data_IF_368904613706
#
_entry.id   IF_368904613706
#
_cell.length_a   1.000
_cell.length_b   1.000
_cell.length_c   1.000
_cell.angle_alpha   90.00
_cell.angle_beta   90.00
_cell.angle_gamma   90.00
#
_symmetry.space_group_name_H-M   'P 1'
#
loop_
_entity.id
_entity.type
_entity.pdbx_description
1 polymer ?
#
# COMPACT_ATOMS: atom_id res chain seq x y z
N UNK A 1 -16.06 -12.46 -8.78
CA UNK A 1 -16.90 -12.99 -7.67
C UNK A 1 -15.86 -12.53 -6.57
N UNK A 2 -14.10 -12.04 -6.59
CA UNK A 2 -14.21 -11.44 -4.88
C UNK A 2 -14.76 -10.82 -4.73
N UNK A 3 -14.35 -9.31 -5.47
CA UNK A 3 -15.32 -8.23 -4.70
C UNK A 3 -16.94 -8.66 -4.58
N UNK A 4 -17.25 -9.54 -4.92
CA UNK A 4 -19.07 -9.74 -4.49
C UNK A 4 -18.80 -10.82 -3.54
N UNK A 5 -17.91 -11.11 -2.86
CA UNK A 5 -17.67 -11.90 -1.16
C UNK A 5 -18.28 -13.44 -1.34
N UNK A 6 -18.26 -14.00 -2.67
CA UNK A 6 -19.03 -15.14 -3.50
C UNK A 6 -18.39 -16.13 -2.53
N UNK A 7 -17.01 -15.78 -2.38
CA UNK A 7 -16.24 -17.16 -1.72
C UNK A 7 -15.99 -16.66 -0.22
N UNK A 8 -16.77 -15.73 0.41
CA UNK A 8 -16.58 -15.26 1.74
C UNK A 8 -17.75 -16.34 2.55
N UNK A 9 -17.03 -16.84 3.38
CA UNK A 9 -17.65 -18.02 3.85
C UNK A 9 -18.05 -17.32 5.91
N UNK A 10 -18.01 -16.16 5.43
CA UNK A 10 -18.78 -15.08 6.37
C UNK A 10 -20.10 -15.77 7.06
N UNK A 11 -20.72 -16.62 7.03
CA UNK A 11 -22.12 -16.71 7.30
C UNK A 11 -22.15 -17.98 8.13
N UNK A 12 -20.94 -18.90 8.18
CA UNK A 12 -21.00 -20.10 8.84
C UNK A 12 -20.34 -19.90 10.02
N UNK A 13 -20.90 -19.78 10.82
CA UNK A 13 -20.50 -19.69 12.61
C UNK A 13 -18.91 -19.26 13.15
N UNK A 14 -19.22 -18.39 14.27
CA UNK A 14 -18.63 -18.08 15.01
C UNK A 14 -17.83 -18.97 15.54
N UNK A 15 -17.60 -20.21 15.34
CA UNK A 15 -16.47 -21.28 15.72
C UNK A 15 -15.84 -21.65 14.76
N UNK A 16 -15.39 -21.06 13.42
CA UNK A 16 -14.84 -21.59 12.29
C UNK A 16 -14.29 -20.53 11.33
N UNK A 17 -13.54 -19.35 12.53
CA UNK A 17 -12.85 -18.50 11.40
C UNK A 17 -11.79 -18.78 11.68
N UNK A 18 -11.58 -19.96 10.88
CA UNK A 18 -10.07 -20.51 11.13
C UNK A 18 -9.12 -20.24 8.94
N UNK A 19 -10.01 -19.48 8.55
CA UNK A 19 -9.19 -19.17 7.14
C UNK A 19 -8.70 -17.78 7.21
N UNK A 20 -8.74 -16.98 7.86
CA UNK A 20 -8.10 -15.53 7.77
C UNK A 20 -8.99 -14.31 8.59
N UNK A 21 -8.13 -13.47 8.96
CA UNK A 21 -9.03 -12.47 9.97
C UNK A 21 -10.07 -11.70 9.05
N UNK A 22 -9.53 -11.23 7.76
CA UNK A 22 -10.28 -10.00 7.18
C UNK A 22 -10.86 -11.34 5.57
N UNK A 23 -12.26 -10.18 5.37
CA UNK A 23 -12.27 -10.93 3.74
C UNK A 23 -11.70 -10.42 2.63
N UNK A 24 -11.98 -11.17 1.64
CA UNK A 24 -11.43 -11.16 0.48
C UNK A 24 -11.55 -9.82 -0.45
N UNK A 25 -12.14 -9.02 -0.25
CA UNK A 25 -12.36 -7.36 -0.64
C UNK A 25 -11.38 -7.28 0.25
N UNK A 26 -11.85 -7.13 1.96
CA UNK A 26 -11.20 -6.26 2.93
C UNK A 26 -9.13 -6.26 2.60
N UNK A 27 -8.96 -7.74 2.11
CA UNK A 27 -7.83 -7.89 1.83
C UNK A 27 -6.95 -7.08 0.52
N UNK A 28 -7.89 -7.07 -0.58
CA UNK A 28 -7.82 -6.57 -1.50
C UNK A 28 -7.78 -5.26 -1.46
N UNK A 29 -8.60 -4.19 -0.83
CA UNK A 29 -8.60 -2.88 0.01
C UNK A 29 -7.41 -2.45 0.40
N UNK A 30 -7.11 -3.68 1.10
CA UNK A 30 -5.97 -3.04 2.65
C UNK A 30 -4.82 -3.31 1.99
N UNK A 31 -4.52 -4.12 0.49
CA UNK A 31 -3.32 -4.19 0.02
C UNK A 31 -3.14 -3.32 -1.67
N UNK A 32 -4.48 -2.63 -1.69
CA UNK A 32 -4.23 -1.41 -2.70
C UNK A 32 -3.93 0.00 -1.60
N UNK A 33 -4.39 -0.22 -0.71
CA UNK A 33 -4.03 1.13 0.20
C UNK A 33 -2.52 1.07 0.79
N UNK A 34 -2.18 0.07 0.77
CA UNK A 34 -0.36 0.06 1.20
C UNK A 34 0.44 0.10 0.03
N UNK A 35 -0.06 -0.21 -1.43
CA UNK A 35 0.87 -0.15 -2.65
C UNK A 35 0.46 1.46 -3.26
N UNK A 36 -1.38 2.23 -3.30
CA UNK A 36 -1.31 3.43 -3.84
C UNK A 36 -1.02 4.47 -3.11
N UNK A 37 -0.20 5.34 -3.17
CA UNK A 37 0.27 6.67 -2.20
C UNK A 37 0.55 7.83 -2.60
N UNK A 38 1.75 8.61 -2.48
CA UNK A 38 1.65 10.01 -2.73
C UNK A 38 3.23 9.50 -3.68
N UNK A 39 3.41 8.59 -3.39
CA UNK A 39 4.68 8.24 -4.57
C UNK A 39 4.35 7.83 -5.49
N UNK A 40 2.91 7.65 -5.74
CA UNK A 40 2.23 7.39 -7.03
C UNK A 40 2.47 8.39 -8.03
N UNK A 41 1.86 9.27 -7.40
CA UNK A 41 1.06 10.70 -7.64
C UNK A 41 2.04 11.70 -7.99
N UNK A 42 2.80 12.22 -6.91
CA UNK A 42 4.06 13.09 -6.46
C UNK A 42 5.35 11.89 -7.33
N UNK A 43 5.92 11.24 -7.37
CA UNK A 43 6.90 10.74 -7.42
C UNK A 43 6.40 10.15 -8.81
N UNK A 44 5.23 10.12 -9.60
CA UNK A 44 5.37 10.12 -11.03
C UNK A 44 5.58 11.42 -11.86
N UNK A 45 5.21 12.51 -11.10
CA UNK A 45 5.31 13.75 -11.34
C UNK A 45 7.00 14.17 -11.51
N UNK A 46 8.00 13.70 -10.52
CA UNK A 46 8.30 14.37 -10.44
C UNK A 46 9.87 12.94 -11.91
N UNK A 47 9.35 11.94 -11.95
CA UNK A 47 10.29 10.71 -12.46
C UNK A 47 9.76 11.10 -14.29
N UNK A 48 8.74 11.77 -14.41
CA UNK A 48 8.79 12.42 -16.00
C UNK A 48 8.89 13.36 -15.95
N UNK A 49 9.05 14.61 -15.19
CA UNK A 49 10.19 16.02 -14.75
C UNK A 49 11.70 15.69 -15.05
N UNK A 50 12.16 14.72 -14.60
CA UNK A 50 13.71 14.11 -14.42
C UNK A 50 13.58 13.32 -16.00
N UNK A 51 12.99 12.29 -16.37
CA UNK A 51 13.66 11.29 -17.04
C UNK A 51 12.47 11.77 -18.51
N UNK A 52 11.65 13.16 -18.43
CA UNK A 52 11.21 12.90 -19.81
C UNK A 52 9.72 12.10 -19.97
N UNK A 53 9.50 12.37 -20.86
CA UNK A 53 8.22 11.46 -21.30
C UNK A 53 8.20 9.67 -21.78
N UNK A 54 9.86 9.46 -22.11
CA UNK A 54 9.91 8.15 -22.07
C UNK A 54 10.07 7.26 -20.38
N UNK A 55 9.72 7.97 -19.73
CA UNK A 55 9.57 7.31 -18.48
C UNK A 55 8.49 6.86 -17.85
N UNK A 56 7.51 7.60 -18.50
CA UNK A 56 6.04 6.92 -18.48
C UNK A 56 6.20 5.17 -18.92
N UNK A 57 6.50 5.73 -20.10
CA UNK A 57 7.12 4.22 -21.33
C UNK A 57 6.95 3.10 -20.25
N UNK A 58 8.69 3.43 -19.47
CA UNK A 58 9.43 2.43 -18.39
C UNK A 58 8.93 2.05 -17.33
N UNK A 59 7.69 2.96 -17.00
CA UNK A 59 7.03 2.52 -15.68
C UNK A 59 5.73 2.17 -15.95
N UNK A 60 5.47 1.95 -17.26
CA UNK A 60 4.43 1.05 -17.19
C UNK A 60 5.18 -0.37 -18.05
N UNK A 61 6.07 -0.58 -18.16
CA UNK A 61 7.05 -1.86 -18.36
C UNK A 61 6.94 -2.34 -17.16
N UNK A 62 7.62 -1.68 -15.79
CA UNK A 62 7.89 -1.93 -14.42
C UNK A 62 6.62 -2.27 -13.62
N UNK A 63 5.59 -1.72 -14.49
CA UNK A 63 4.08 -2.35 -13.62
C UNK A 63 4.01 -3.48 -14.13
N UNK A 64 3.67 -4.15 -15.29
CA UNK A 64 3.42 -4.79 -15.34
C UNK A 64 4.56 -6.25 -15.22
N UNK A 65 5.60 -6.05 -15.31
CA UNK A 65 7.09 -7.24 -14.57
C UNK A 65 6.34 -7.08 -13.06
N UNK A 66 6.18 -6.02 -12.35
CA UNK A 66 5.66 -5.93 -11.01
C UNK A 66 4.18 -6.60 -10.94
N UNK A 67 3.37 -6.73 -11.41
CA UNK A 67 2.49 -7.86 -11.29
C UNK A 67 2.85 -8.84 -11.05
N UNK A 68 3.78 -9.95 -11.37
CA UNK A 68 3.90 -11.28 -11.54
C UNK A 68 4.68 -11.45 -10.14
N UNK A 69 5.83 -10.25 -9.94
CA UNK A 69 6.09 -10.52 -8.87
C UNK A 69 5.53 -10.49 -7.86
N UNK A 70 4.22 -9.58 -7.35
CA UNK A 70 3.21 -9.28 -6.85
C UNK A 70 2.30 -10.95 -6.37
N UNK A 71 2.32 -11.19 -7.45
CA UNK A 71 1.56 -12.80 -7.09
C UNK A 71 2.44 -13.46 -6.82
N UNK A 72 3.29 -13.86 -7.26
CA UNK A 72 4.38 -14.68 -6.26
C UNK A 72 4.63 -14.29 -4.85
N UNK A 73 4.60 -13.18 -4.46
CA UNK A 73 4.94 -12.73 -3.05
C UNK A 73 3.59 -12.91 -2.35
N UNK A 74 1.97 -12.79 -2.80
CA UNK A 74 1.08 -13.01 -2.25
C UNK A 74 0.98 -14.31 -2.31
N UNK A 75 0.95 -15.42 -3.14
CA UNK A 75 0.86 -16.71 -2.86
C UNK A 75 1.69 -17.37 -2.02
N UNK A 76 3.59 -16.86 -2.10
CA UNK A 76 4.18 -17.40 -1.20
C UNK A 76 3.85 -17.09 0.39
N UNK A 77 2.84 -15.29 0.15
CA UNK A 77 2.98 -15.59 1.83
C UNK A 77 1.30 -16.06 2.16
N UNK A 78 0.81 -16.71 1.44
CA UNK A 78 -0.84 -17.51 2.18
C UNK A 78 -0.15 -18.82 2.19
N UNK A 79 1.01 -19.36 1.27
CA UNK A 79 1.20 -20.80 1.67
C UNK A 79 1.93 -21.11 2.42
N UNK A 80 2.82 -19.85 2.98
CA UNK A 80 3.72 -20.69 4.13
C UNK A 80 3.67 -19.84 5.43
N UNK A 81 1.86 -18.92 5.38
CA UNK A 81 1.65 -18.79 6.65
C UNK A 81 1.62 -20.26 7.86
N UNK A 82 1.73 -19.20 8.99
CA UNK A 82 1.33 -19.82 10.21
C UNK A 82 -0.06 -19.35 10.58
N UNK A 83 -0.78 -20.71 11.28
CA UNK A 83 -1.71 -20.11 11.80
C UNK A 83 -1.85 -20.91 13.55
N UNK A 84 -2.27 -19.55 14.35
CA UNK A 84 -1.92 -19.66 15.99
C UNK A 84 -3.46 -20.71 16.36
N UNK A 85 -2.89 -21.27 17.34
CA UNK A 85 -4.63 -22.08 18.03
C UNK A 85 -5.68 -21.06 18.89
N UNK A 86 -5.20 -19.70 18.50
CA UNK A 86 -6.54 -18.75 18.78
C UNK A 86 -7.09 -17.80 17.38
N UNK A 87 -6.08 -18.32 16.14
CA UNK A 87 -6.65 -17.90 14.69
C UNK A 87 -6.12 -17.07 14.50
N UNK A 88 -4.73 -16.54 15.38
CA UNK A 88 -4.35 -15.51 14.69
C UNK A 88 -3.34 -16.08 13.39
N UNK A 89 -3.17 -15.32 12.29
CA UNK A 89 -2.25 -15.44 11.52
C UNK A 89 -1.15 -14.96 11.19
N UNK A 90 -0.31 -15.26 11.45
CA UNK A 90 1.21 -14.82 11.07
C UNK A 90 1.78 -15.52 9.82
N UNK A 91 2.37 -14.27 8.60
CA UNK A 91 2.84 -14.70 7.52
C UNK A 91 3.93 -13.50 7.06
N UNK A 92 4.08 -13.69 5.54
CA UNK A 92 4.76 -12.41 5.10
C UNK A 92 6.35 -12.67 4.28
N UNK A 93 7.05 -11.96 4.12
CA UNK A 93 8.76 -12.04 3.97
C UNK A 93 9.40 -13.28 4.30
N UNK A 94 8.87 -12.84 6.02
CA UNK A 94 10.69 -13.57 6.76
C UNK A 94 9.85 -15.11 7.03
N UNK A 95 8.26 -15.65 6.61
CA UNK A 95 8.30 -16.66 6.99
C UNK A 95 8.51 -17.71 5.44
N UNK A 96 7.97 -16.65 4.92
CA UNK A 96 8.26 -17.61 3.20
C UNK A 96 9.88 -18.08 3.08
N UNK A 97 10.52 -17.23 3.58
CA UNK A 97 11.86 -17.01 3.51
C UNK A 97 12.33 -18.08 4.12
N UNK A 98 12.42 -18.37 5.35
CA UNK A 98 12.69 -19.32 6.43
C UNK A 98 12.32 -20.49 6.11
N UNK A 99 11.28 -21.10 6.11
CA UNK A 99 10.11 -21.92 5.65
C UNK A 99 10.55 -22.87 3.90
N UNK A 100 10.78 -21.95 3.19
CA UNK A 100 10.78 -21.96 1.34
C UNK A 100 11.95 -22.21 1.20
N UNK A 101 13.12 -21.91 1.82
CA UNK A 101 14.81 -22.35 1.88
C UNK A 101 15.01 -22.94 2.56
N UNK A 102 14.33 -23.64 3.65
CA UNK A 102 14.44 -24.81 4.30
C UNK A 102 14.07 -26.01 3.84
N UNK A 103 13.00 -25.80 3.15
CA UNK A 103 12.33 -27.00 1.89
C UNK A 103 13.37 -27.62 1.03
N UNK A 104 14.39 -26.45 0.78
CA UNK A 104 15.10 -26.18 0.01
C UNK A 104 16.77 -27.01 0.30
N UNK A 105 16.75 -27.08 1.13
CA UNK A 105 17.92 -27.66 1.87
C UNK A 105 19.06 -26.00 2.71
N UNK A 106 18.32 -24.95 2.09
CA UNK A 106 19.44 -24.03 2.76
C UNK A 106 18.69 -22.94 3.75
N UNK A 107 18.65 -23.74 4.99
CA UNK A 107 18.33 -23.09 6.24
C UNK A 107 18.58 -22.06 6.61
N UNK A 108 20.27 -22.17 6.53
CA UNK A 108 20.87 -20.94 6.77
C UNK A 108 20.87 -19.74 6.57
N UNK A 109 20.65 -19.94 4.81
CA UNK A 109 20.52 -18.76 4.11
C UNK A 109 19.14 -17.84 4.25
N UNK A 110 18.26 -18.94 4.94
CA UNK A 110 16.70 -18.58 4.58
C UNK A 110 16.48 -17.85 6.43
N UNK A 111 17.38 -17.91 7.37
CA UNK A 111 17.31 -17.25 8.38
C UNK A 111 18.48 -16.08 7.99
N UNK A 112 19.11 -15.74 7.37
CA UNK A 112 19.80 -14.91 7.29
C UNK A 112 19.17 -13.47 6.51
N UNK A 113 18.43 -14.09 5.14
CA UNK A 113 17.44 -13.41 4.56
C UNK A 113 16.38 -12.94 5.36
N UNK A 114 15.93 -13.62 6.01
CA UNK A 114 14.84 -13.02 6.44
C UNK A 114 15.09 -11.95 7.47
N UNK A 115 15.97 -12.54 8.39
CA UNK A 115 16.67 -11.31 9.86
C UNK A 115 16.82 -10.12 8.55
N UNK A 116 17.77 -10.15 7.40
CA UNK A 116 18.06 -8.93 6.46
C UNK A 116 16.83 -8.15 6.17
N UNK A 117 15.99 -8.76 5.58
CA UNK A 117 14.62 -8.36 5.13
C UNK A 117 13.87 -7.81 6.64
N UNK A 118 14.06 -8.46 7.42
CA UNK A 118 13.43 -7.21 8.79
C UNK A 118 13.47 -6.28 8.99
N UNK A 119 15.03 -6.22 9.33
CA UNK A 119 15.91 -4.93 9.40
C UNK A 119 15.74 -3.88 8.58
N UNK A 120 16.01 -4.18 7.24
CA UNK A 120 15.32 -3.29 5.49
C UNK A 120 13.72 -2.90 6.00
N UNK A 121 13.07 -3.70 6.29
CA UNK A 121 11.69 -3.46 6.45
C UNK A 121 11.41 -2.23 7.29
N UNK A 122 12.14 -2.42 8.66
CA UNK A 122 11.62 -1.31 9.42
C UNK A 122 12.22 -0.12 9.23
N UNK A 123 13.70 -0.24 8.57
CA UNK A 123 14.29 1.06 8.02
C UNK A 123 13.54 2.02 6.63
N UNK A 124 12.58 0.91 6.04
CA UNK A 124 12.05 1.31 4.77
C UNK A 124 10.36 1.82 5.52
N UNK A 125 9.97 1.59 6.09
CA UNK A 125 8.97 1.82 6.91
C UNK A 125 9.28 3.57 7.64
N UNK A 126 9.77 3.45 8.05
CA UNK A 126 10.54 4.93 9.04
C UNK A 126 10.46 5.92 7.87
N UNK A 127 11.02 5.43 6.95
CA UNK A 127 11.62 6.63 5.91
C UNK A 127 10.14 7.00 4.63
N UNK A 128 10.51 5.97 3.45
CA UNK A 128 9.54 6.24 2.42
C UNK A 128 7.97 5.60 3.06
N UNK A 129 7.67 4.65 4.12
CA UNK A 129 6.49 4.67 4.47
C UNK A 129 5.77 5.39 5.64
N UNK A 130 6.60 6.17 5.99
CA UNK A 130 5.88 7.07 6.73
C UNK A 130 6.26 8.59 6.71
N UNK A 131 7.54 8.69 6.98
CA UNK A 131 7.76 10.04 6.73
C UNK A 131 7.38 11.13 5.59
N UNK A 132 8.08 10.13 3.89
CA UNK A 132 7.66 10.39 3.20
C UNK A 132 6.38 11.42 2.86
N UNK A 133 5.31 10.23 3.23
CA UNK A 133 4.29 10.03 2.76
C UNK A 133 3.36 11.52 4.16
N UNK A 134 3.88 11.63 5.38
CA UNK A 134 3.11 12.65 6.09
C UNK A 134 3.53 13.60 5.77
N UNK A 135 4.60 14.01 5.36
CA UNK A 135 5.13 15.26 4.80
C UNK A 135 4.50 15.64 3.47
N UNK A 136 4.50 15.34 2.38
CA UNK A 136 3.61 15.49 1.04
C UNK A 136 2.19 16.04 1.45
N UNK A 137 1.21 14.62 2.40
CA UNK A 137 0.50 15.25 2.87
C UNK A 137 0.44 16.80 3.94
N UNK A 138 1.27 16.60 4.54
CA UNK A 138 1.70 18.54 5.68
C UNK A 138 1.58 19.56 4.11
N UNK A 139 2.54 19.01 3.44
CA UNK A 139 2.66 20.42 2.22
C UNK A 139 1.44 20.32 1.55
N UNK A 140 0.53 19.89 1.04
CA UNK A 140 0.13 19.78 0.48
C UNK A 140 -1.39 20.56 1.39
N UNK A 141 -1.57 19.99 2.65
CA UNK A 141 -2.31 20.98 3.50
C UNK A 141 -2.10 22.18 3.67
N UNK A 142 -1.20 22.68 3.91
CA UNK A 142 -0.32 24.46 4.00
C UNK A 142 -0.59 24.82 2.93
N UNK A 143 -0.34 24.37 1.70
CA UNK A 143 -0.72 24.81 0.71
C UNK A 143 -1.71 25.52 0.25
N UNK A 144 -2.91 24.17 0.40
CA UNK A 144 -4.39 24.52 0.55
C UNK A 144 -5.03 25.50 1.41
N UNK A 145 -4.44 25.75 2.68
CA UNK A 145 -4.70 26.58 3.86
C UNK A 145 -4.00 28.01 4.01
N UNK A 146 -3.05 28.03 2.86
CA UNK A 146 -2.28 29.39 2.57
C UNK A 146 -1.61 29.57 3.99
N UNK A 147 -1.31 28.45 4.78
CA UNK A 147 -0.50 29.16 5.75
C UNK A 147 1.15 28.13 5.89
N UNK A 148 1.68 29.31 5.67
CA UNK A 148 3.09 28.89 5.48
C UNK A 148 4.26 28.73 6.40
N UNK A 149 3.62 28.66 7.84
CA UNK A 149 4.26 28.93 8.78
C UNK A 149 4.95 27.32 9.38
N UNK A 150 5.98 27.09 10.09
CA UNK A 150 6.53 25.49 10.53
C UNK A 150 5.34 24.97 11.65
N UNK A 151 5.25 26.15 12.33
CA UNK A 151 3.59 25.43 13.26
C UNK A 151 3.15 25.28 12.79
N UNK A 152 1.75 25.64 11.87
CA UNK A 152 0.74 25.05 10.75
C UNK A 152 1.52 23.87 10.50
N UNK A 153 2.36 23.35 10.24
CA UNK A 153 3.09 21.99 9.24
C UNK A 153 2.88 20.97 11.36
N UNK A 154 3.71 21.53 11.50
CA UNK A 154 3.50 20.57 13.00
C UNK A 154 2.08 20.39 13.66
N UNK A 155 0.79 21.26 13.01
CA UNK A 155 -0.20 21.01 14.11
C UNK A 155 -0.90 19.66 12.78
N UNK A 156 -1.15 20.53 11.79
CA UNK A 156 -1.25 19.38 10.58
C UNK A 156 -0.95 18.09 10.70
N UNK A 157 0.69 17.55 11.31
CA UNK A 157 1.16 16.36 11.18
C UNK A 157 0.41 16.09 12.99
N UNK A 158 0.40 16.30 13.56
CA UNK A 158 -0.68 15.85 14.66
C UNK A 158 -1.54 15.84 14.87
N UNK A 159 -2.39 16.54 14.20
CA UNK A 159 -3.94 16.18 13.72
C UNK A 159 -4.04 14.70 12.79
N UNK A 160 -3.26 14.61 11.76
CA UNK A 160 -2.60 13.11 11.42
C UNK A 160 -2.28 12.03 11.73
N UNK A 161 -1.52 12.34 12.20
CA UNK A 161 -1.28 11.23 13.71
C UNK A 161 -2.44 10.52 14.69
N UNK A 162 -2.99 11.45 15.53
CA UNK A 162 -4.05 11.17 16.16
C UNK A 162 -4.91 10.48 15.56
N UNK A 163 -5.19 11.30 13.84
CA UNK A 163 -6.56 10.04 12.89
C UNK A 163 -5.81 8.98 12.89
N UNK A 164 -4.78 8.80 11.78
CA UNK A 164 -3.98 7.81 12.08
C UNK A 164 -3.51 7.04 13.16
N UNK A 165 -3.67 6.98 14.66
CA UNK A 165 -3.16 6.18 15.74
C UNK A 165 -4.17 5.90 15.76
N UNK A 166 -5.61 6.55 15.35
CA UNK A 166 -7.09 5.59 16.14
C UNK A 166 -7.24 4.36 14.99
N UNK A 167 -7.01 4.35 14.41
CA UNK A 167 -7.43 3.43 13.07
C UNK A 167 -6.11 2.27 13.80
N UNK A 168 -4.90 2.63 13.69
CA UNK A 168 -3.99 1.72 13.93
C UNK A 168 -3.81 0.65 15.18
N UNK A 169 -4.51 1.48 16.45
CA UNK A 169 -4.67 0.66 17.73
C UNK A 169 -5.85 -0.38 17.79
N UNK A 170 -6.76 0.02 16.13
CA UNK A 170 -7.68 -1.18 16.28
C UNK A 170 -7.37 -2.61 15.64
N UNK A 171 -6.36 -2.56 15.25
CA UNK A 171 -5.55 -3.61 14.49
C UNK A 171 -5.98 -3.63 13.56
N UNK A 172 -5.44 -4.71 12.74
CA UNK A 172 -5.50 -5.80 10.79
C UNK A 172 -7.13 -5.49 10.94
N UNK A 173 -8.40 -5.76 11.53
CA UNK A 173 -9.67 -5.78 11.72
C UNK A 173 -9.81 -4.40 11.44
N UNK A 174 -9.67 -3.66 12.49
CA UNK A 174 -9.73 -2.07 12.23
C UNK A 174 -8.94 -1.53 10.68
N UNK A 175 -8.49 -1.77 10.49
CA UNK A 175 -7.42 -0.86 9.38
C UNK A 175 -8.17 -1.41 8.10
N UNK A 176 -8.29 -2.89 8.08
CA UNK A 176 -9.20 -3.60 6.56
C UNK A 176 -10.53 -2.60 6.39
N UNK A 177 -11.22 -2.72 7.63
CA UNK A 177 -12.89 -1.41 7.57
C UNK A 177 -13.24 -0.67 7.36
N UNK A 178 -11.56 0.26 7.57
CA UNK A 178 -11.38 1.40 7.37
C UNK A 178 -11.26 1.41 5.50
N UNK A 179 -9.79 0.95 5.39
CA UNK A 179 -9.26 1.03 3.58
C UNK A 179 -10.49 0.35 3.04
N UNK A 180 -11.62 -0.17 3.20
CA UNK A 180 -12.12 -1.24 2.48
C UNK A 180 -13.45 -0.14 1.76
N UNK A 181 -13.62 0.83 2.75
CA UNK A 181 -14.29 2.30 2.51
C UNK A 181 -13.84 3.85 1.68
N UNK A 182 -12.64 3.79 2.07
CA UNK A 182 -11.72 4.98 1.92
C UNK A 182 -11.22 4.70 0.69
N UNK A 183 -10.40 3.27 0.24
CA UNK A 183 -10.05 3.03 -1.14
C UNK A 183 -10.53 3.16 -2.12
N UNK A 184 -11.81 2.84 -2.07
CA UNK A 184 -12.50 2.51 -3.20
C UNK A 184 -12.78 4.11 -3.70
N UNK A 185 -13.41 4.89 -3.00
CA UNK A 185 -13.74 6.21 -2.80
C UNK A 185 -12.33 7.35 -3.41
N UNK A 186 -11.45 6.87 -3.12
CA UNK A 186 -10.03 7.73 -3.31
C UNK A 186 -9.46 7.13 -4.75
N UNK A 187 -10.05 5.89 -5.55
CA UNK A 187 -9.43 5.47 -6.38
C UNK A 187 -10.55 5.85 -7.41
N UNK A 188 -11.98 5.82 -6.93
CA UNK A 188 -12.39 6.37 -8.30
C UNK A 188 -12.80 8.17 -7.99
N UNK A 189 -12.28 9.34 -6.89
CA UNK A 189 -12.48 10.61 -7.27
C UNK A 189 -10.70 10.79 -8.07
N UNK A 190 -9.93 9.54 -7.46
CA UNK A 190 -8.68 10.11 -8.61
C UNK A 190 -8.74 9.92 -9.88
N UNK A 191 -9.86 8.59 -10.61
CA UNK A 191 -9.36 8.58 -11.82
C UNK A 191 -10.37 9.51 -12.53
N UNK A 192 -11.80 10.12 -11.67
CA UNK A 192 -12.44 11.49 -11.88
C UNK A 192 -11.53 12.48 -12.46
N UNK A 193 -11.05 12.74 -11.33
CA UNK A 193 -9.67 14.26 -11.51
C UNK A 193 -8.73 13.65 -12.19
N UNK A 194 -8.49 12.98 -13.17
CA UNK A 194 -7.43 12.99 -14.21
C UNK A 194 -8.17 12.70 -15.29
N UNK A 195 -9.36 12.35 -15.31
CA UNK A 195 -10.10 12.07 -16.33
C UNK A 195 -10.91 13.67 -16.56
N UNK A 196 -10.90 14.48 -15.78
CA UNK A 196 -10.89 16.05 -15.66
C UNK A 196 -10.04 16.54 -16.52
N UNK A 197 -8.82 16.47 -15.90
CA UNK A 197 -7.74 17.28 -15.96
C UNK A 197 -7.40 17.00 -17.57
N UNK A 198 -7.90 15.40 -18.21
CA UNK A 198 -7.36 15.37 -19.98
C UNK A 198 -8.61 16.20 -20.88
N UNK A 199 -9.55 16.09 -19.85
CA UNK A 199 -10.88 17.77 -21.29
C UNK A 199 -10.31 18.57 -20.88
N UNK A 200 -9.81 19.08 -19.62
CA UNK A 200 -9.56 20.82 -18.99
C UNK A 200 -8.65 21.00 -19.88
N UNK A 201 -7.58 20.35 -19.71
CA UNK A 201 -6.15 20.99 -20.74
C UNK A 201 -6.49 20.84 -22.02
N UNK A 202 -6.24 21.85 -22.51
CA UNK A 202 -6.41 21.89 -24.48
C UNK A 202 -4.76 21.38 -25.01
N UNK A 203 -5.02 20.62 -25.47
CA UNK A 203 -3.56 20.46 -26.27
C UNK A 203 -2.60 21.96 -26.15
N UNK A 204 -1.80 21.77 -25.30
CA UNK A 204 -0.71 22.92 -25.47
C UNK A 204 -0.27 23.39 -26.46
N UNK A 205 -0.49 24.42 -27.31
CA UNK A 205 -0.71 25.14 -28.79
C UNK A 205 1.43 24.60 -28.50
N UNK A 206 1.87 24.32 -29.05
CA UNK A 206 2.95 24.13 -29.21
C UNK A 206 3.71 25.03 -30.09
N UNK A 207 4.19 26.20 -29.26
CA UNK A 207 4.57 27.10 -30.33
C UNK A 207 5.05 26.89 -30.84
N UNK A 208 5.90 26.77 -32.07
CA UNK A 208 6.42 26.98 -33.04
C UNK A 208 7.94 27.82 -32.36
N UNK A 209 8.88 27.34 -31.81
CA UNK A 209 10.26 28.10 -31.90
C UNK A 209 10.60 28.59 -33.38
#
# INVERSE_FOLDING_TARGET
NVVRGKYDNLEKTESDSKDGEVSHFQALATAVSGTVGNGNIAGVALAIALGGPGATFWMIVCGLIGMSTKFVECTLGVHYRDVDKDGVVYGGPMYYLTKGLKERGFEKLGKVAAVIFAICCIGGSFGGGNAAQSNQAAIVLKDLLGYDSTFAGAMIGLILAILVGIIIIGGIKRIASVTEKVVPFMALLYIIACLSLIHISEPTRLNPI
#
